data_IF_865645665147
#
_entry.id   IF_865645665147
#
_cell.length_a   1.000
_cell.length_b   1.000
_cell.length_c   1.000
_cell.angle_alpha   90.00
_cell.angle_beta   90.00
_cell.angle_gamma   90.00
#
_symmetry.space_group_name_H-M   'P 1'
#
loop_
_entity.id
_entity.type
_entity.pdbx_description
1 polymer ?
#
# COMPACT_ATOMS: atom_id res chain seq x y z
N UNK A 1 2.44 -27.80 15.96
CA UNK A 1 1.94 -27.04 14.93
C UNK A 1 2.87 -26.01 14.74
N UNK A 2 3.21 -26.62 13.12
CA UNK A 2 4.43 -25.23 12.89
C UNK A 2 3.86 -24.10 12.63
N UNK A 3 4.78 -23.19 13.55
CA UNK A 3 4.71 -21.43 13.29
C UNK A 3 5.19 -21.01 12.66
N UNK A 4 4.65 -20.87 11.65
CA UNK A 4 4.74 -19.51 10.53
C UNK A 4 6.14 -18.75 11.02
N UNK A 5 5.75 -17.76 11.95
CA UNK A 5 7.04 -17.27 12.24
C UNK A 5 8.38 -17.94 12.55
N UNK A 6 8.10 -18.67 13.38
CA UNK A 6 9.46 -19.76 13.60
C UNK A 6 10.21 -20.18 12.55
N UNK A 7 9.42 -20.44 11.47
CA UNK A 7 10.07 -21.06 10.20
C UNK A 7 10.90 -19.93 9.58
N UNK A 8 9.87 -18.99 9.79
CA UNK A 8 10.33 -17.46 8.62
C UNK A 8 11.56 -17.22 9.17
N UNK A 9 11.71 -17.51 10.82
CA UNK A 9 13.12 -16.68 11.54
C UNK A 9 14.33 -17.37 11.22
N UNK A 10 14.12 -19.22 11.32
CA UNK A 10 15.31 -19.49 10.93
C UNK A 10 16.01 -19.79 9.02
N UNK A 11 15.49 -19.46 8.53
CA UNK A 11 15.78 -19.19 7.01
C UNK A 11 16.88 -18.94 7.16
N UNK A 12 18.05 -19.65 7.03
CA UNK A 12 19.38 -19.34 6.51
C UNK A 12 19.77 -19.65 5.24
N UNK A 13 19.26 -21.24 4.82
CA UNK A 13 19.62 -21.82 3.63
C UNK A 13 18.54 -22.16 2.52
N UNK A 14 18.27 -22.72 1.58
CA UNK A 14 18.36 -22.74 0.68
C UNK A 14 16.78 -23.61 0.83
N UNK A 15 17.45 -24.40 1.76
CA UNK A 15 16.34 -25.49 2.32
C UNK A 15 15.34 -25.11 3.56
N UNK A 16 16.04 -24.52 4.17
CA UNK A 16 14.95 -23.86 5.00
C UNK A 16 14.11 -23.26 4.14
N UNK A 17 14.26 -21.91 3.48
CA UNK A 17 13.08 -21.21 2.43
C UNK A 17 12.31 -22.24 1.92
N UNK A 18 12.71 -23.51 1.25
CA UNK A 18 12.03 -24.36 0.90
C UNK A 18 10.88 -24.92 2.19
N UNK A 19 11.82 -25.01 3.28
CA UNK A 19 10.72 -25.32 4.23
C UNK A 19 9.54 -24.56 4.52
N UNK A 20 9.59 -22.87 4.64
CA UNK A 20 8.83 -21.78 4.74
C UNK A 20 7.96 -22.01 3.72
N UNK A 21 8.46 -22.35 1.89
CA UNK A 21 7.17 -22.20 1.33
C UNK A 21 6.50 -23.69 1.42
N UNK A 22 6.85 -24.82 1.78
CA UNK A 22 5.94 -26.23 1.91
C UNK A 22 5.01 -25.42 3.26
N UNK A 23 5.51 -24.98 4.46
CA UNK A 23 4.70 -24.66 5.28
C UNK A 23 3.69 -23.52 4.77
N UNK A 24 4.36 -22.41 4.34
CA UNK A 24 2.93 -21.33 3.26
C UNK A 24 1.67 -22.04 2.69
N UNK A 25 2.15 -23.05 1.80
CA UNK A 25 1.52 -23.48 0.82
C UNK A 25 0.23 -24.10 1.74
N UNK A 26 0.77 -25.34 2.38
CA UNK A 26 -0.36 -26.41 3.30
C UNK A 26 -1.18 -25.03 3.95
N UNK A 27 -0.60 -23.83 4.30
CA UNK A 27 -1.85 -23.13 5.01
C UNK A 27 -1.86 -21.64 4.86
N UNK A 28 -1.88 -21.53 3.63
CA UNK A 28 -2.09 -20.51 3.43
C UNK A 28 -2.72 -19.06 4.06
N UNK A 29 -3.63 -19.44 4.80
CA UNK A 29 -4.79 -18.05 5.41
C UNK A 29 -3.52 -17.82 7.14
N UNK A 30 -3.01 -19.12 7.20
CA UNK A 30 -1.86 -18.94 8.21
C UNK A 30 -0.90 -17.69 8.35
N UNK A 31 -0.71 -17.12 6.99
CA UNK A 31 0.47 -16.36 6.27
C UNK A 31 0.23 -14.79 6.56
N UNK A 32 -1.58 -14.55 7.06
CA UNK A 32 -2.17 -13.41 7.01
C UNK A 32 -2.21 -13.10 8.90
N UNK A 33 -2.20 -13.98 9.90
CA UNK A 33 -1.74 -13.90 11.00
C UNK A 33 -0.41 -12.85 11.35
N UNK A 34 -1.41 -12.08 11.80
CA UNK A 34 -0.24 -10.88 12.50
C UNK A 34 -0.31 -10.61 14.12
N UNK A 35 0.75 -9.48 14.31
CA UNK A 35 0.89 -9.12 15.69
C UNK A 35 2.04 -8.18 15.48
N UNK A 36 1.27 -7.10 16.03
CA UNK A 36 1.32 -5.71 16.33
C UNK A 36 2.43 -5.54 16.89
N UNK A 37 3.91 -5.22 16.88
CA UNK A 37 5.25 -5.85 17.40
C UNK A 37 6.10 -5.84 15.89
N UNK A 38 7.58 -5.88 16.21
CA UNK A 38 8.58 -5.98 15.61
C UNK A 38 8.68 -7.45 14.43
N UNK A 39 7.53 -8.14 14.95
CA UNK A 39 7.43 -9.21 14.14
C UNK A 39 6.60 -9.40 12.65
N UNK A 40 5.47 -8.43 13.22
CA UNK A 40 4.55 -8.33 12.08
C UNK A 40 3.75 -9.64 12.27
N UNK A 41 3.58 -9.56 10.41
CA UNK A 41 3.27 -11.19 10.06
C UNK A 41 4.47 -12.05 9.64
N UNK A 42 4.42 -13.45 8.88
CA UNK A 42 5.40 -14.17 8.53
C UNK A 42 6.38 -13.54 7.53
N UNK A 43 5.39 -12.74 6.26
CA UNK A 43 5.87 -12.16 4.94
C UNK A 43 6.54 -10.85 5.66
N UNK A 44 6.54 -10.04 6.65
CA UNK A 44 7.78 -9.41 7.37
C UNK A 44 8.67 -9.45 7.63
N UNK A 45 9.04 -10.98 8.07
CA UNK A 45 10.25 -11.51 8.67
C UNK A 45 10.88 -11.96 7.51
N UNK A 46 10.37 -12.96 6.52
CA UNK A 46 10.41 -12.86 4.92
C UNK A 46 11.03 -11.91 4.02
N UNK A 47 10.84 -10.37 4.78
CA UNK A 47 10.80 -9.62 3.71
C UNK A 47 12.16 -9.40 4.35
N UNK A 48 12.30 -8.69 5.67
CA UNK A 48 13.24 -8.61 6.30
C UNK A 48 14.76 -9.72 6.04
N UNK A 49 14.26 -10.47 5.89
CA UNK A 49 15.61 -11.60 5.83
C UNK A 49 16.07 -11.57 4.24
N UNK A 50 15.45 -10.95 3.38
CA UNK A 50 15.78 -10.60 2.09
C UNK A 50 15.28 -12.40 1.21
N UNK A 51 14.65 -13.02 1.60
CA UNK A 51 13.84 -14.00 0.48
C UNK A 51 12.53 -14.11 0.45
N UNK A 52 11.78 -12.89 0.71
CA UNK A 52 10.32 -13.07 0.44
C UNK A 52 9.67 -13.26 -0.99
N UNK A 53 10.61 -12.18 -1.78
CA UNK A 53 10.24 -12.16 -3.42
C UNK A 53 10.58 -14.09 -3.66
N UNK A 54 11.19 -14.79 -3.70
CA UNK A 54 11.51 -15.82 -3.97
C UNK A 54 11.01 -16.74 -3.44
N UNK A 55 10.49 -16.68 -2.29
CA UNK A 55 9.58 -17.45 -1.22
C UNK A 55 7.88 -16.93 -1.95
N UNK A 56 7.55 -16.19 -2.68
CA UNK A 56 7.12 -15.65 -3.16
C UNK A 56 6.04 -16.42 -4.50
N UNK A 57 7.27 -16.16 -5.42
CA UNK A 57 7.14 -16.63 -6.57
C UNK A 57 6.81 -18.20 -6.56
N UNK A 58 7.84 -19.18 -5.85
CA UNK A 58 7.39 -20.26 -6.11
C UNK A 58 6.45 -20.63 -5.06
N UNK A 59 5.05 -19.83 -4.12
CA UNK A 59 4.41 -20.40 -3.27
C UNK A 59 2.93 -20.06 -4.64
N UNK A 60 2.98 -18.51 -5.21
CA UNK A 60 1.89 -18.35 -6.38
C UNK A 60 2.25 -19.69 -7.75
N UNK A 61 3.22 -19.73 -7.88
CA UNK A 61 3.70 -20.95 -9.30
C UNK A 61 2.95 -21.97 -8.59
N UNK A 62 3.63 -22.77 -7.17
CA UNK A 62 2.88 -23.97 -6.90
C UNK A 62 1.44 -24.17 -6.86
N UNK A 63 0.70 -23.03 -6.04
CA UNK A 63 -0.51 -22.73 -5.99
C UNK A 63 -1.30 -23.13 -7.26
N UNK A 64 -1.19 -22.44 -8.26
CA UNK A 64 -1.63 -22.33 -9.49
C UNK A 64 -1.61 -23.68 -10.19
N UNK A 65 -0.55 -24.12 -10.25
CA UNK A 65 -0.24 -25.38 -10.90
C UNK A 65 -0.88 -26.62 -10.08
N UNK A 66 -0.87 -26.35 -8.99
CA UNK A 66 -1.59 -27.79 -8.14
C UNK A 66 -3.10 -27.74 -8.23
N UNK A 67 -3.61 -26.68 -8.73
CA UNK A 67 -5.11 -26.05 -8.78
C UNK A 67 -5.20 -26.61 -9.98
N UNK A 68 -4.54 -26.17 -11.20
CA UNK A 68 -4.80 -26.15 -12.01
C UNK A 68 -5.13 -27.93 -12.69
N UNK A 69 -3.99 -28.99 -12.14
CA UNK A 69 -4.01 -30.43 -12.09
C UNK A 69 -4.94 -30.57 -12.01
N UNK A 70 -5.51 -30.16 -10.56
CA UNK A 70 -6.86 -31.15 -9.70
C UNK A 70 -8.18 -30.09 -10.56
N UNK A 71 -7.95 -29.18 -11.23
CA UNK A 71 -9.19 -28.90 -11.67
C UNK A 71 -9.39 -29.42 -13.20
N UNK A 72 -8.24 -30.19 -13.98
CA UNK A 72 -8.34 -30.73 -15.20
C UNK A 72 -9.02 -32.06 -14.80
N UNK A 73 -8.42 -32.56 -13.83
CA UNK A 73 -8.99 -34.17 -13.34
C UNK A 73 -10.56 -34.23 -13.00
N UNK A 74 -10.81 -32.74 -12.11
CA UNK A 74 -12.14 -32.80 -11.57
C UNK A 74 -13.27 -32.50 -13.17
N UNK A 75 -12.77 -31.97 -13.56
CA UNK A 75 -13.46 -31.63 -15.40
C UNK A 75 -13.37 -33.33 -16.27
N UNK A 76 -12.54 -33.74 -16.32
CA UNK A 76 -12.69 -34.55 -16.86
C UNK A 76 -13.56 -36.15 -16.12
N UNK A 77 -13.80 -35.64 -14.85
CA UNK A 77 -14.74 -36.70 -14.14
C UNK A 77 -15.95 -35.98 -14.14
N UNK A 78 -16.39 -35.12 -14.56
CA UNK A 78 -17.37 -34.11 -14.69
C UNK A 78 -17.69 -33.78 -13.31
N UNK A 79 -17.09 -33.37 -12.27
CA UNK A 79 -17.07 -33.15 -11.10
C UNK A 79 -17.49 -31.45 -10.72
N UNK A 80 -18.18 -30.83 -11.72
CA UNK A 80 -18.37 -29.64 -11.51
C UNK A 80 -18.50 -28.63 -10.05
N UNK A 81 -18.53 -29.56 -9.37
CA UNK A 81 -19.02 -28.71 -7.60
C UNK A 81 -17.37 -28.64 -7.15
N UNK A 82 -16.68 -29.93 -6.97
CA UNK A 82 -15.24 -29.78 -7.26
C UNK A 82 -14.59 -28.55 -7.80
N UNK A 83 -14.76 -28.25 -9.07
CA UNK A 83 -14.03 -27.65 -9.76
C UNK A 83 -14.45 -25.89 -9.26
N UNK A 84 -15.57 -25.87 -8.92
CA UNK A 84 -16.00 -24.75 -8.02
C UNK A 84 -15.42 -24.38 -6.95
N UNK A 85 -15.05 -25.55 -6.01
CA UNK A 85 -14.82 -25.45 -4.90
C UNK A 85 -12.88 -25.20 -4.92
N UNK A 86 -12.00 -25.74 -6.07
CA UNK A 86 -10.88 -25.91 -5.73
C UNK A 86 -10.59 -23.95 -6.62
N UNK A 87 -11.28 -23.74 -7.40
CA UNK A 87 -11.05 -21.89 -7.50
C UNK A 87 -11.44 -21.11 -6.74
N UNK A 88 -12.45 -21.43 -6.35
CA UNK A 88 -12.86 -20.19 -5.30
C UNK A 88 -11.53 -20.66 -4.12
N UNK A 89 -10.99 -21.68 -3.22
CA UNK A 89 -10.03 -21.81 -2.24
C UNK A 89 -9.11 -21.08 -3.07
N UNK A 90 -8.32 -21.57 -4.56
CA UNK A 90 -7.01 -20.42 -5.14
C UNK A 90 -7.55 -19.18 -5.17
N UNK A 91 -8.67 -18.46 -5.39
CA UNK A 91 -8.94 -17.16 -5.25
C UNK A 91 -9.02 -16.66 -3.27
N UNK A 92 -9.07 -17.19 -2.66
CA UNK A 92 -9.29 -17.05 -1.54
C UNK A 92 -7.65 -17.12 -0.51
N UNK A 93 -6.89 -18.04 -1.47
CA UNK A 93 -5.30 -18.11 -0.99
C UNK A 93 -4.74 -16.96 -1.55
N UNK A 94 -4.50 -16.28 -2.95
CA UNK A 94 -4.35 -15.18 -3.31
C UNK A 94 -4.77 -14.28 -2.68
N UNK A 95 -6.26 -14.04 -1.89
CA UNK A 95 -6.46 -12.77 -1.01
C UNK A 95 -5.60 -13.04 0.74
N UNK A 96 -5.28 -14.26 0.75
CA UNK A 96 -4.86 -13.60 1.92
C UNK A 96 -3.45 -13.39 1.93
N UNK A 97 -2.55 -14.01 0.67
CA UNK A 97 -1.02 -13.64 0.20
C UNK A 97 -1.32 -12.45 -0.09
N UNK A 98 -2.36 -11.32 -0.24
CA UNK A 98 -2.30 -10.03 -0.60
C UNK A 98 -2.74 -9.29 0.64
N UNK A 99 -3.53 -9.94 1.49
CA UNK A 99 -3.73 -9.40 2.50
C UNK A 99 -2.71 -9.43 3.72
N UNK A 100 -1.81 -10.14 3.77
CA UNK A 100 -0.25 -10.42 4.40
C UNK A 100 0.39 -9.35 3.68
N UNK A 101 0.78 -9.49 2.66
CA UNK A 101 1.65 -8.34 1.95
C UNK A 101 0.90 -6.47 2.05
N UNK A 102 0.16 -6.50 2.30
CA UNK A 102 -0.71 -5.73 2.65
C UNK A 102 -0.66 -5.02 4.04
N UNK A 103 -0.56 -5.76 4.96
CA UNK A 103 -0.85 -5.79 6.54
C UNK A 103 0.40 -4.90 6.89
N UNK A 104 -0.51 -3.73 7.62
CA UNK A 104 0.83 -2.85 8.52
C UNK A 104 0.60 -3.67 9.99
N UNK A 105 1.31 -4.19 10.29
CA UNK A 105 1.84 -4.72 11.43
C UNK A 105 3.35 -4.93 12.20
N UNK A 106 4.09 -4.88 11.43
CA UNK A 106 5.84 -4.55 12.08
C UNK A 106 5.60 -2.99 12.44
N UNK A 107 6.02 -2.70 13.85
CA UNK A 107 6.51 -1.48 13.96
C UNK A 107 8.19 -1.55 14.17
N UNK A 108 8.54 -0.42 12.86
CA UNK A 108 9.45 -0.14 13.05
C UNK A 108 9.63 1.52 13.04
N UNK A 109 10.91 1.91 13.99
CA UNK A 109 10.46 3.50 14.52
C UNK A 109 9.74 4.50 14.85
N UNK A 110 8.88 3.41 15.78
CA UNK A 110 7.02 4.38 15.98
C UNK A 110 6.38 4.32 14.95
N UNK A 111 6.34 3.52 13.82
CA UNK A 111 5.98 3.27 12.64
C UNK A 111 5.42 1.92 11.96
N UNK A 112 4.06 2.13 11.77
CA UNK A 112 3.55 0.53 11.52
C UNK A 112 3.85 0.27 9.70
N UNK A 113 4.19 -0.48 9.37
CA UNK A 113 4.91 -0.92 7.94
C UNK A 113 4.54 -2.06 7.59
N UNK A 114 4.63 -2.31 6.46
CA UNK A 114 4.13 -3.86 5.69
C UNK A 114 5.18 -4.35 5.13
N UNK A 115 5.25 -5.73 4.72
CA UNK A 115 6.46 -6.70 3.98
C UNK A 115 7.17 -5.72 3.25
N UNK A 116 6.44 -4.99 2.30
CA UNK A 116 6.80 -4.33 0.88
C UNK A 116 7.70 -3.21 1.22
N UNK A 117 7.93 -2.85 2.55
CA UNK A 117 8.90 -1.61 3.40
C UNK A 117 10.32 -1.98 2.76
N UNK A 118 10.02 -3.66 3.10
CA UNK A 118 11.95 -4.03 3.62
C UNK A 118 12.23 -4.31 1.75
N UNK A 119 11.60 -3.83 1.15
CA UNK A 119 11.73 -4.24 -0.04
C UNK A 119 11.86 -2.87 -1.26
N UNK A 120 13.53 -3.28 -2.13
CA UNK A 120 13.68 -2.32 -3.17
C UNK A 120 12.86 -1.95 -3.57
N UNK A 121 12.67 -0.82 -4.29
CA UNK A 121 11.81 -0.23 -5.58
C UNK A 121 11.43 -1.62 -6.80
N UNK A 122 12.39 -1.99 -7.42
CA UNK A 122 12.39 -3.39 -8.00
C UNK A 122 11.47 -4.17 -7.59
N UNK A 123 12.16 -4.47 -6.47
CA UNK A 123 11.48 -6.18 -5.79
C UNK A 123 9.75 -5.79 -5.05
N UNK A 124 9.52 -4.19 -4.86
CA UNK A 124 8.33 -3.66 -4.92
C UNK A 124 7.34 -4.33 -5.82
N UNK A 125 7.65 -4.20 -7.21
CA UNK A 125 6.91 -4.02 -8.30
C UNK A 125 6.84 -5.40 -8.73
N UNK A 126 7.83 -6.04 -8.67
CA UNK A 126 7.40 -7.04 -8.82
C UNK A 126 6.53 -8.16 -7.94
N UNK A 127 6.95 -7.95 -6.68
CA UNK A 127 6.03 -8.89 -5.79
C UNK A 127 4.65 -8.11 -5.68
N UNK A 128 4.50 -6.96 -6.32
CA UNK A 128 2.78 -6.13 -6.50
C UNK A 128 2.57 -6.75 -7.67
N UNK A 129 3.25 -6.88 -8.92
CA UNK A 129 3.15 -8.30 -10.15
C UNK A 129 2.41 -9.48 -9.90
N UNK A 130 3.12 -10.05 -9.24
CA UNK A 130 2.77 -11.33 -8.83
C UNK A 130 1.69 -11.79 -7.90
N UNK A 131 1.29 -10.51 -7.04
CA UNK A 131 0.43 -10.82 -6.13
C UNK A 131 -1.42 -10.37 -6.56
N UNK A 132 -1.12 -9.86 -8.00
CA UNK A 132 -2.45 -9.37 -8.09
C UNK A 132 -2.34 -7.70 -7.29
N UNK A 133 -1.20 -6.88 -6.65
CA UNK A 133 -1.86 -6.16 -5.93
C UNK A 133 -1.83 -4.59 -7.09
N UNK A 134 -3.22 -4.68 -7.76
CA UNK A 134 -3.54 -3.01 -8.46
C UNK A 134 -2.14 -2.20 -7.53
N UNK A 135 -1.52 -1.40 -7.97
CA UNK A 135 -1.15 -0.36 -7.92
C UNK A 135 -2.33 0.47 -7.79
N UNK A 136 -3.13 0.48 -6.93
CA UNK A 136 -4.35 1.61 -7.30
C UNK A 136 -3.65 2.67 -8.06
N UNK A 137 -4.57 3.36 -9.06
CA UNK A 137 -4.14 4.26 -9.95
C UNK A 137 -4.35 5.13 -9.36
N UNK A 138 -3.24 5.80 -8.83
CA UNK A 138 -3.18 7.17 -8.43
C UNK A 138 -3.93 7.37 -6.76
N UNK A 139 -3.98 6.63 -6.20
CA UNK A 139 -3.99 7.77 -4.63
C UNK A 139 -2.84 8.07 -4.14
N UNK A 140 -1.93 8.38 -4.81
CA UNK A 140 -0.87 9.06 -4.92
C UNK A 140 -0.63 10.76 -4.60
N UNK A 141 -0.29 10.86 -3.29
CA UNK A 141 -0.46 12.28 -3.28
C UNK A 141 0.11 13.47 -4.28
N UNK A 142 0.73 12.77 -5.52
CA UNK A 142 1.61 13.70 -6.49
C UNK A 142 0.19 14.24 -7.69
N UNK A 143 -0.53 12.73 -7.24
CA UNK A 143 -1.69 13.52 -8.90
C UNK A 143 -2.93 14.20 -7.66
N UNK A 144 -3.23 14.21 -6.73
CA UNK A 144 -3.97 15.28 -6.36
C UNK A 144 -2.75 16.71 -6.05
N UNK A 145 -1.83 16.30 -6.33
CA UNK A 145 -0.81 17.60 -6.00
C UNK A 145 -1.00 17.94 -7.77
N UNK A 146 -0.95 17.03 -8.40
CA UNK A 146 -0.90 17.23 -9.99
C UNK A 146 -2.19 18.08 -10.77
N UNK A 147 -3.59 17.88 -9.99
CA UNK A 147 -5.26 18.15 -9.79
C UNK A 147 -5.07 19.65 -8.86
N UNK A 148 -4.53 19.73 -8.39
CA UNK A 148 -4.10 20.92 -7.05
C UNK A 148 -3.44 22.36 -8.30
N UNK A 149 -2.24 21.59 -8.99
CA UNK A 149 -1.41 22.91 -10.04
C UNK A 149 -2.29 22.85 -11.08
N UNK A 150 -3.04 21.93 -11.27
CA UNK A 150 -4.01 22.18 -13.40
C UNK A 150 -4.85 23.26 -12.26
N UNK A 151 -5.42 23.03 -11.37
CA UNK A 151 -6.92 23.71 -11.00
C UNK A 151 -6.39 24.99 -10.67
N UNK A 152 -5.09 25.48 -9.43
CA UNK A 152 -4.60 26.35 -9.54
C UNK A 152 -4.16 27.88 -10.55
N UNK A 153 -3.38 26.77 -11.95
CA UNK A 153 -3.30 27.09 -13.27
C UNK A 153 -5.06 28.24 -14.04
N UNK A 154 -5.29 26.96 -13.80
CA UNK A 154 -7.31 27.35 -14.27
C UNK A 154 -7.51 28.18 -13.88
N UNK A 155 -7.61 28.73 -12.61
CA UNK A 155 -8.28 29.81 -11.44
C UNK A 155 -7.37 31.10 -12.11
N UNK A 156 -6.16 30.78 -11.91
CA UNK A 156 -5.27 31.98 -12.27
C UNK A 156 -5.66 32.50 -13.30
N UNK A 157 -6.09 31.38 -14.71
CA UNK A 157 -6.36 32.17 -16.07
C UNK A 157 -7.45 32.53 -15.92
N UNK A 158 -8.50 32.29 -15.32
CA UNK A 158 -10.15 32.53 -15.44
C UNK A 158 -9.74 34.00 -14.50
N UNK A 159 -9.00 34.14 -13.35
CA UNK A 159 -8.78 35.10 -13.15
C UNK A 159 -8.18 36.52 -13.80
N UNK A 160 -7.02 36.16 -14.44
CA UNK A 160 -6.54 37.22 -15.13
C UNK A 160 -7.76 37.72 -16.43
N UNK A 161 -8.51 36.69 -17.11
CA UNK A 161 -9.46 36.83 -18.19
C UNK A 161 -10.50 37.75 -17.50
N UNK A 162 -11.25 37.70 -16.21
CA UNK A 162 -12.01 37.85 -16.20
C UNK A 162 -11.52 39.55 -15.33
N UNK A 163 -10.38 39.56 -14.37
CA UNK A 163 -9.68 40.72 -14.71
C UNK A 163 -9.59 41.78 -16.28
N UNK A 164 -9.30 41.00 -17.52
CA UNK A 164 -9.25 41.87 -18.47
C UNK A 164 -10.54 42.54 -18.69
N UNK A 165 -11.45 41.53 -18.63
CA UNK A 165 -13.03 41.96 -19.49
C UNK A 165 -13.57 42.89 -18.30
N UNK A 166 -13.15 43.00 -16.91
CA UNK A 166 -13.37 44.44 -16.01
C UNK A 166 -12.63 45.58 -16.56
N UNK A 167 -11.66 45.59 -17.08
CA UNK A 167 -10.55 47.02 -17.20
C UNK A 167 -11.39 47.04 -18.60
N UNK A 168 -11.40 46.01 -19.50
CA UNK A 168 -11.62 46.70 -20.78
C UNK A 168 -13.87 47.35 -20.41
N UNK A 169 -13.89 47.36 -19.21
CA UNK A 169 -15.46 47.66 -18.80
C UNK A 169 -15.50 48.97 -18.00
N UNK A 170 -14.38 48.66 -17.10
CA UNK A 170 -14.22 50.16 -16.29
C UNK A 170 -12.92 49.80 -15.64
N UNK A 171 -11.64 50.78 -15.58
CA UNK A 171 -10.88 50.51 -15.09
C UNK A 171 -10.55 50.66 -13.39
N UNK A 172 -11.36 51.48 -12.94
CA UNK A 172 -11.49 51.71 -11.84
C UNK A 172 -12.04 50.65 -10.43
N UNK A 173 -12.81 49.88 -11.66
CA UNK A 173 -13.43 48.26 -11.00
C UNK A 173 -12.35 47.75 -10.70
N UNK A 174 -11.32 47.46 -12.04
CA UNK A 174 -10.29 46.49 -11.75
C UNK A 174 -9.51 46.60 -11.27
N UNK A 175 -9.55 48.04 -10.71
CA UNK A 175 -7.98 48.12 -9.78
C UNK A 175 -8.30 48.13 -8.29
N UNK A 176 -9.87 48.22 -8.12
CA UNK A 176 -10.65 48.20 -6.57
C UNK A 176 -10.40 46.57 -6.35
N UNK A 177 -10.87 45.85 -7.32
CA UNK A 177 -10.66 44.11 -7.27
C UNK A 177 -9.58 43.47 -7.58
N UNK A 178 -8.32 44.55 -7.63
CA UNK A 178 -7.00 43.68 -7.94
C UNK A 178 -6.54 44.00 -6.18
N UNK A 179 -6.97 45.46 -5.69
CA UNK A 179 -6.63 45.80 -4.62
C UNK A 179 -7.40 44.92 -3.37
N UNK A 180 -8.48 44.20 -3.64
CA UNK A 180 -8.82 43.49 -2.44
C UNK A 180 -8.74 42.04 -2.65
N UNK A 181 -8.26 41.59 -3.94
CA UNK A 181 -7.55 40.46 -4.16
C UNK A 181 -6.48 39.94 -3.40
N UNK A 182 -5.39 41.19 -3.33
CA UNK A 182 -4.08 41.44 -2.71
C UNK A 182 -3.82 41.61 -1.31
N UNK A 183 -5.20 41.91 -0.63
CA UNK A 183 -5.36 42.19 1.10
C UNK A 183 -6.15 41.36 1.47
N UNK A 184 -6.90 40.43 0.72
CA UNK A 184 -8.22 39.32 1.29
C UNK A 184 -7.08 38.20 2.05
N UNK A 185 -6.18 37.90 1.86
CA UNK A 185 -5.74 36.88 2.53
C UNK A 185 -5.62 35.49 1.74
N UNK A 186 -5.68 35.86 0.19
CA UNK A 186 -5.72 34.81 -0.94
C UNK A 186 -3.68 34.53 -0.51
N UNK A 187 -2.82 34.74 -0.54
CA UNK A 187 -2.03 35.20 -0.30
C UNK A 187 -1.46 34.08 0.49
N UNK A 188 -1.79 34.17 2.26
CA UNK A 188 -1.75 33.62 2.85
C UNK A 188 -2.39 31.55 3.36
N UNK A 189 -3.82 31.65 2.30
CA UNK A 189 -3.72 30.40 1.63
C UNK A 189 -3.00 29.35 0.91
N UNK A 190 -2.14 30.24 -0.64
CA UNK A 190 -1.26 29.96 -0.93
C UNK A 190 -0.21 29.24 -0.56
N UNK A 191 0.51 30.15 0.67
CA UNK A 191 1.47 30.06 1.55
C UNK A 191 1.44 28.57 2.41
N UNK A 192 -0.03 28.46 2.68
CA UNK A 192 -0.44 27.50 3.40
C UNK A 192 -0.83 26.27 2.72
N UNK A 193 -1.05 26.54 1.58
CA UNK A 193 -1.20 24.97 0.74
C UNK A 193 0.09 24.24 -0.24
N UNK A 194 1.02 25.30 0.02
CA UNK A 194 2.77 25.27 -0.59
C UNK A 194 3.26 24.60 0.52
N UNK A 195 2.78 24.96 2.26
CA UNK A 195 3.63 24.46 2.97
C UNK A 195 3.08 22.85 3.70
N UNK A 196 1.96 22.65 3.39
CA UNK A 196 1.38 21.34 3.10
C UNK A 196 2.03 20.46 2.17
N UNK A 197 2.11 20.86 1.22
CA UNK A 197 2.41 20.78 -0.09
C UNK A 197 4.20 19.75 0.31
N UNK A 198 4.80 20.70 0.81
CA UNK A 198 6.15 20.65 1.61
C UNK A 198 6.28 19.27 2.41
N UNK A 199 5.44 18.88 3.71
CA UNK A 199 5.20 18.29 4.52
C UNK A 199 4.83 16.72 4.00
N UNK A 200 3.80 16.89 2.82
CA UNK A 200 3.74 15.58 2.01
C UNK A 200 4.80 14.68 1.35
N UNK A 201 6.03 15.35 1.28
CA UNK A 201 6.88 14.32 0.30
C UNK A 201 7.38 13.56 1.21
N UNK A 202 7.22 13.12 2.90
CA UNK A 202 8.05 12.86 4.05
C UNK A 202 7.02 11.62 3.62
N UNK A 203 6.15 11.22 3.50
CA UNK A 203 4.60 10.28 4.34
C UNK A 203 4.71 8.61 3.66
N UNK A 204 4.91 8.59 2.28
CA UNK A 204 4.42 8.09 1.32
C UNK A 204 5.04 6.28 1.52
N UNK A 205 5.65 5.72 2.80
CA UNK A 205 5.59 4.50 3.78
C UNK A 205 5.36 4.35 5.01
N UNK A 206 4.67 5.54 5.37
CA UNK A 206 4.70 5.39 7.00
C UNK A 206 3.38 6.08 7.45
N UNK A 207 2.60 4.96 8.10
CA UNK A 207 1.18 5.78 8.52
C UNK A 207 1.87 6.74 10.02
N UNK A 208 1.53 7.49 9.65
CA UNK A 208 1.40 8.64 10.41
C UNK A 208 0.00 8.54 11.33
N UNK A 209 -0.60 7.51 11.93
CA UNK A 209 -1.89 7.72 12.43
C UNK A 209 -1.73 7.97 13.73
N UNK A 210 -2.18 9.41 14.35
CA UNK A 210 -2.47 9.87 15.68
C UNK A 210 -2.79 8.79 16.55
N UNK A 211 -3.81 7.91 16.56
CA UNK A 211 -4.73 6.72 17.21
C UNK A 211 -3.74 5.79 17.27
N UNK A 212 -2.81 5.48 16.08
CA UNK A 212 -1.67 4.72 16.41
C UNK A 212 -0.61 4.82 17.74
N UNK A 213 -0.27 6.15 17.53
CA UNK A 213 0.98 6.74 18.67
C UNK A 213 -0.33 7.07 19.95
N UNK A 214 -1.38 7.12 19.98
CA UNK A 214 -1.75 7.03 21.11
C UNK A 214 -2.07 5.31 22.15
N UNK A 215 -1.97 4.61 21.02
CA UNK A 215 -1.95 2.96 21.47
C UNK A 215 -0.51 2.71 21.93
N UNK A 216 0.62 3.63 21.05
CA UNK A 216 2.08 3.15 21.91
C UNK A 216 2.39 3.82 23.16
N UNK A 217 1.75 4.70 23.56
CA UNK A 217 1.78 5.67 24.78
C UNK A 217 0.62 5.15 25.75
N UNK A 218 -0.61 4.60 25.30
CA UNK A 218 -1.28 3.83 26.78
C UNK A 218 -1.25 2.25 26.86
N UNK A 219 0.42 1.98 26.45
CA UNK A 219 0.65 0.32 26.88
C UNK A 219 2.56 0.23 27.34
N UNK A 220 2.09 1.74 28.14
CA UNK A 220 3.53 2.11 28.94
C UNK A 220 2.87 2.74 30.27
N UNK A 221 1.83 1.82 31.06
CA UNK A 221 1.82 2.16 32.28
C UNK A 221 2.56 0.90 33.40
N UNK A 222 3.53 0.69 33.93
CA UNK A 222 3.44 -0.49 34.83
C UNK A 222 2.78 -0.55 36.45
N UNK A 223 1.94 -1.57 36.20
CA UNK A 223 1.37 -1.26 37.93
C UNK A 223 1.54 -2.76 38.34
#
# INVERSE_FOLDING_TARGET
>A
MDNLFEIARRVVTKEDENKFIEACKKRVACVAKHRIDKNGNPFHIAASNGFLLSALQKIIKDLEKSTRVEVEKAKEAKDWEKVKRLEKELKNNKKYIKEALLDKSYIKDNKAVSPLYFLDPSEQKEVKQIADIKCGFICNKKFHICLYIVGAIVCATAMCVSLYLLFSASQSLALASIATIASGGSSYLLFKACNEVYGLYNESTIVTDPDVMQLLDSGLAPV
#
